data_IF_320271519023
#
_entry.id   IF_320271519023
#
_cell.length_a   1.000
_cell.length_b   1.000
_cell.length_c   1.000
_cell.angle_alpha   90.00
_cell.angle_beta   90.00
_cell.angle_gamma   90.00
#
_symmetry.space_group_name_H-M   'P 1'
#
loop_
_entity.id
_entity.type
_entity.pdbx_description
1 polymer ?
#
# COMPACT_ATOMS: atom_id res chain seq x y z
N UNK A 1 -12.82 -4.28 57.40
CA UNK A 1 -13.74 -3.02 56.88
C UNK A 1 -13.83 -3.57 55.23
N UNK A 2 -14.66 -4.51 55.11
CA UNK A 2 -15.74 -4.91 54.80
C UNK A 2 -16.35 -3.52 53.76
N UNK A 3 -16.86 -3.31 52.59
CA UNK A 3 -18.39 -3.57 52.32
C UNK A 3 -18.46 -4.21 51.03
N UNK A 4 -18.75 -5.34 50.10
CA UNK A 4 -19.41 -5.79 49.29
C UNK A 4 -20.66 -5.77 49.08
N UNK A 5 -21.54 -5.24 48.07
CA UNK A 5 -23.29 -5.50 47.78
C UNK A 5 -23.47 -5.34 46.83
N UNK A 6 -23.29 -6.16 45.32
CA UNK A 6 -24.48 -6.27 45.21
C UNK A 6 -25.93 -5.49 44.74
N UNK A 7 -26.31 -5.53 43.24
CA UNK A 7 -27.58 -5.12 42.73
C UNK A 7 -27.99 -6.03 41.39
N UNK A 8 -28.68 -7.37 41.55
CA UNK A 8 -28.85 -7.74 40.51
C UNK A 8 -30.75 -7.52 39.84
N UNK A 9 -31.07 -7.70 38.46
CA UNK A 9 -32.76 -7.30 38.43
C UNK A 9 -33.24 -6.50 38.00
N UNK A 10 -33.82 -5.69 37.10
CA UNK A 10 -35.42 -5.93 36.18
C UNK A 10 -35.08 -5.88 34.91
N UNK A 11 -35.64 -7.10 34.13
CA UNK A 11 -36.45 -7.51 33.41
C UNK A 11 -38.16 -6.43 33.25
N UNK A 12 -38.15 -5.64 32.60
CA UNK A 12 -40.10 -5.63 31.97
C UNK A 12 -39.39 -4.99 30.77
N UNK A 13 -40.19 -5.32 29.20
CA UNK A 13 -41.23 -6.10 28.62
C UNK A 13 -42.54 -5.14 28.10
N UNK A 14 -42.49 -4.55 27.22
CA UNK A 14 -43.26 -4.03 26.20
C UNK A 14 -43.57 -4.47 25.26
N UNK A 15 -44.97 -4.80 25.26
CA UNK A 15 -46.29 -5.34 24.45
C UNK A 15 -46.43 -4.02 23.65
N UNK A 16 -46.13 -4.21 22.07
CA UNK A 16 -47.67 -3.42 21.43
C UNK A 16 -48.43 -4.68 20.93
N UNK A 17 -49.75 -3.65 20.82
CA UNK A 17 -50.55 -4.38 20.26
C UNK A 17 -50.98 -4.26 18.74
N UNK A 18 -50.97 -5.10 17.61
CA UNK A 18 -51.75 -5.47 16.62
C UNK A 18 -53.19 -4.44 16.10
N UNK A 19 -53.28 -3.44 15.66
CA UNK A 19 -54.37 -2.74 15.24
C UNK A 19 -54.15 -3.42 13.79
N UNK A 20 -55.14 -4.58 12.85
CA UNK A 20 -55.56 -4.50 11.35
C UNK A 20 -56.55 -3.72 11.23
N UNK A 21 -55.85 -3.12 9.93
CA UNK A 21 -57.05 -2.57 8.87
C UNK A 21 -57.30 -3.17 7.72
N UNK A 22 -57.91 -3.87 7.24
CA UNK A 22 -58.31 -4.27 5.35
C UNK A 22 -57.88 -3.14 4.53
N UNK A 23 -57.51 -3.39 3.81
CA UNK A 23 -57.76 -2.70 2.51
C UNK A 23 -56.71 -2.23 1.36
N UNK A 24 -56.73 -3.15 0.23
CA UNK A 24 -56.20 -3.11 -1.28
C UNK A 24 -54.69 -3.40 -1.32
N UNK A 25 -54.42 -4.25 -2.19
CA UNK A 25 -52.72 -4.55 -2.90
C UNK A 25 -53.06 -3.70 -4.39
N UNK A 26 -51.95 -4.27 -5.11
CA UNK A 26 -50.88 -4.94 -5.41
C UNK A 26 -49.68 -5.33 -5.11
N UNK A 27 -48.88 -6.47 -5.55
CA UNK A 27 -47.83 -6.30 -5.60
C UNK A 27 -46.81 -6.06 -5.14
N UNK A 28 -46.01 -6.91 -4.13
CA UNK A 28 -44.61 -6.94 -3.21
C UNK A 28 -44.50 -8.70 -3.09
N UNK A 29 -43.26 -8.75 -4.11
CA UNK A 29 -42.86 -9.93 -3.84
C UNK A 29 -41.77 -10.39 -2.55
N UNK A 30 -42.43 -11.35 -1.79
CA UNK A 30 -41.94 -11.30 -0.47
C UNK A 30 -40.61 -12.62 -0.78
N UNK A 31 -39.45 -12.86 -0.86
CA UNK A 31 -38.76 -13.90 -0.27
C UNK A 31 -38.74 -13.65 0.90
N UNK A 32 -39.15 -14.93 1.42
CA UNK A 32 -38.59 -15.43 3.05
C UNK A 32 -37.27 -16.55 3.01
N UNK A 33 -36.22 -15.86 4.23
CA UNK A 33 -35.44 -16.74 4.04
C UNK A 33 -35.56 -17.49 5.38
N UNK A 34 -35.82 -18.88 5.03
CA UNK A 34 -35.72 -19.68 6.30
C UNK A 34 -34.51 -20.13 7.05
N UNK A 35 -34.15 -19.61 7.76
CA UNK A 35 -33.07 -20.11 8.98
C UNK A 35 -33.17 -21.81 8.92
N UNK A 36 -32.46 -22.60 8.80
CA UNK A 36 -32.00 -24.26 9.49
C UNK A 36 -30.73 -23.63 10.15
N UNK A 37 -30.85 -24.16 12.03
CA UNK A 37 -29.96 -24.38 12.41
C UNK A 37 -29.23 -25.88 12.82
N UNK A 38 -28.61 -26.91 11.95
CA UNK A 38 -27.90 -27.70 12.39
C UNK A 38 -27.08 -27.55 13.41
N UNK A 39 -26.64 -28.71 14.27
CA UNK A 39 -26.15 -28.73 15.39
C UNK A 39 -24.45 -28.96 15.66
N UNK A 40 -23.69 -27.94 14.78
CA UNK A 40 -22.53 -27.74 14.39
C UNK A 40 -21.86 -27.00 13.91
N UNK A 41 -22.62 -25.67 14.15
CA UNK A 41 -21.64 -24.36 14.45
C UNK A 41 -20.97 -23.78 13.17
N UNK A 42 -21.09 -24.07 12.12
CA UNK A 42 -20.44 -23.61 10.90
C UNK A 42 -21.44 -22.53 9.86
N UNK A 43 -20.70 -21.69 9.36
CA UNK A 43 -21.99 -20.43 8.66
C UNK A 43 -21.03 -20.46 7.04
N UNK A 44 -21.59 -21.31 6.61
CA UNK A 44 -21.56 -21.64 5.03
C UNK A 44 -23.06 -20.46 4.69
N UNK A 45 -22.33 -19.26 3.44
CA UNK A 45 -23.73 -18.77 2.29
C UNK A 45 -23.08 -19.17 1.22
N UNK A 46 -24.09 -19.61 0.56
CA UNK A 46 -24.51 -20.06 -1.39
C UNK A 46 -25.03 -18.46 -1.50
N UNK A 47 -24.40 -18.09 -2.78
CA UNK A 47 -24.87 -16.97 -3.46
C UNK A 47 -25.35 -17.52 -4.66
N UNK A 48 -26.69 -17.24 -4.45
CA UNK A 48 -27.43 -16.97 -5.77
C UNK A 48 -26.89 -16.54 -6.83
N UNK A 49 -26.51 -17.19 -8.31
CA UNK A 49 -25.67 -16.16 -9.50
C UNK A 49 -27.23 -15.68 -10.20
N UNK A 50 -26.91 -14.27 -10.37
CA UNK A 50 -28.16 -13.50 -11.14
C UNK A 50 -27.28 -13.63 -12.16
N UNK A 51 -27.04 -14.15 -13.44
CA UNK A 51 -26.56 -13.67 -14.47
C UNK A 51 -27.36 -12.36 -15.66
N UNK A 52 -26.85 -11.62 -15.98
CA UNK A 52 -27.34 -10.45 -16.55
C UNK A 52 -26.69 -10.49 -17.97
N UNK A 53 -26.84 -10.57 -18.89
CA UNK A 53 -26.56 -11.04 -19.91
C UNK A 53 -26.73 -9.21 -20.94
N UNK A 54 -25.33 -8.90 -21.11
CA UNK A 54 -25.68 -7.44 -21.96
C UNK A 54 -24.95 -7.96 -23.07
N UNK A 55 -25.65 -8.09 -23.95
CA UNK A 55 -25.24 -7.95 -25.45
C UNK A 55 -24.47 -6.98 -25.85
N UNK A 56 -23.36 -7.05 -26.24
CA UNK A 56 -22.28 -6.10 -26.97
C UNK A 56 -22.87 -6.47 -28.38
N UNK A 57 -23.36 -5.21 -29.23
CA UNK A 57 -23.15 -4.89 -30.18
C UNK A 57 -22.03 -4.53 -30.88
N UNK A 58 -21.07 -5.01 -31.81
CA UNK A 58 -20.10 -4.26 -32.58
C UNK A 58 -20.61 -3.26 -33.56
N UNK A 59 -20.33 -2.14 -33.48
CA UNK A 59 -20.58 -1.45 -34.95
C UNK A 59 -19.24 -1.49 -35.29
N UNK A 60 -18.90 -1.49 -36.43
CA UNK A 60 -17.51 -0.81 -36.92
C UNK A 60 -17.68 0.04 -38.28
N UNK A 61 -16.91 1.28 -38.01
CA UNK A 61 -17.01 2.23 -39.31
C UNK A 61 -15.75 2.99 -39.02
N UNK A 62 -14.61 2.63 -40.20
CA UNK A 62 -13.71 3.70 -40.00
C UNK A 62 -14.37 4.96 -40.89
N UNK A 63 -13.43 5.95 -40.90
CA UNK A 63 -12.84 7.07 -42.31
C UNK A 63 -11.85 7.19 -42.53
N UNK A 64 -11.58 6.98 -43.90
CA UNK A 64 -10.90 7.64 -45.04
C UNK A 64 -10.90 9.16 -45.07
N UNK A 65 -9.50 9.75 -44.82
CA UNK A 65 -9.11 10.49 -44.94
C UNK A 65 -7.83 10.78 -46.60
N UNK A 66 -8.26 11.03 -47.18
CA UNK A 66 -7.41 11.98 -48.43
C UNK A 66 -8.14 12.97 -48.60
N UNK A 67 -6.80 14.18 -48.77
CA UNK A 67 -6.64 15.26 -49.53
C UNK A 67 -5.44 16.50 -49.21
N UNK A 68 -4.72 16.31 -49.74
CA UNK A 68 -3.91 17.50 -50.22
C UNK A 68 -4.51 18.74 -51.02
N UNK A 69 -4.19 19.92 -50.60
CA UNK A 69 -3.50 21.17 -51.44
C UNK A 69 -3.01 22.01 -50.67
N UNK A 70 -1.64 22.75 -51.12
CA UNK A 70 -1.10 23.74 -50.05
C UNK A 70 -1.34 25.02 -49.97
N UNK A 71 -0.79 25.76 -49.13
CA UNK A 71 -1.08 27.29 -49.32
C UNK A 71 0.63 27.74 -48.72
N UNK A 72 1.53 28.36 -49.90
CA UNK A 72 2.90 28.64 -49.69
C UNK A 72 2.68 30.61 -48.79
N UNK A 73 3.61 30.91 -48.00
CA UNK A 73 4.48 32.02 -47.93
C UNK A 73 5.16 32.40 -46.43
N UNK A 74 5.89 32.88 -46.50
CA UNK A 74 7.85 32.50 -46.12
C UNK A 74 8.17 32.75 -44.65
N UNK A 75 8.97 32.44 -43.88
CA UNK A 75 9.46 32.26 -42.88
C UNK A 75 10.70 33.81 -43.21
N UNK A 76 10.50 34.63 -42.26
CA UNK A 76 11.61 36.20 -42.73
C UNK A 76 12.41 35.73 -41.50
N UNK A 77 14.19 36.30 -42.23
CA UNK A 77 15.32 35.86 -41.47
C UNK A 77 15.54 37.00 -40.24
N UNK A 78 15.79 36.78 -38.99
CA UNK A 78 16.57 37.62 -38.05
C UNK A 78 18.05 36.99 -38.00
N UNK A 79 18.95 37.33 -37.85
CA UNK A 79 19.98 37.80 -36.51
C UNK A 79 20.57 36.20 -35.48
N UNK A 80 22.14 35.69 -35.47
CA UNK A 80 22.35 35.39 -34.29
C UNK A 80 22.90 35.80 -33.55
N UNK A 81 22.44 34.90 -32.21
CA UNK A 81 22.83 35.60 -30.92
C UNK A 81 24.27 35.16 -30.78
N UNK A 82 25.25 36.05 -30.31
CA UNK A 82 26.41 35.92 -29.96
C UNK A 82 26.37 34.71 -29.30
N UNK A 83 27.48 33.76 -29.24
CA UNK A 83 27.35 32.23 -27.78
C UNK A 83 28.09 32.63 -26.50
N UNK A 84 27.53 31.77 -25.75
CA UNK A 84 27.94 32.45 -24.67
C UNK A 84 29.72 31.58 -24.27
N UNK A 85 30.67 33.10 -23.68
CA UNK A 85 31.42 32.43 -23.27
C UNK A 85 31.54 31.51 -22.36
N UNK A 86 32.59 30.33 -22.62
CA UNK A 86 33.16 29.04 -21.79
C UNK A 86 34.29 29.44 -20.76
N UNK A 87 33.72 30.10 -19.60
CA UNK A 87 34.09 29.64 -18.45
C UNK A 87 35.41 28.17 -18.52
N UNK A 88 36.52 28.54 -18.42
CA UNK A 88 37.64 26.87 -17.96
C UNK A 88 36.92 26.71 -16.52
N UNK A 89 36.91 25.68 -16.86
CA UNK A 89 36.05 25.17 -15.32
C UNK A 89 37.32 23.57 -15.67
N UNK A 90 37.98 23.64 -14.63
CA UNK A 90 39.25 22.66 -14.96
C UNK A 90 38.42 21.49 -14.70
N UNK A 91 38.50 20.16 -15.24
CA UNK A 91 37.98 18.97 -15.17
C UNK A 91 39.06 17.94 -14.88
N UNK A 92 38.64 18.00 -13.61
CA UNK A 92 39.50 16.48 -12.86
C UNK A 92 38.98 15.22 -13.34
N UNK A 93 39.49 14.31 -14.37
CA UNK A 93 39.58 13.65 -14.83
C UNK A 93 39.65 12.28 -13.42
N UNK A 94 37.98 12.34 -13.03
CA UNK A 94 37.93 11.30 -12.09
C UNK A 94 37.09 10.05 -13.27
N UNK A 95 37.60 8.77 -13.36
CA UNK A 95 37.81 8.24 -14.29
C UNK A 95 36.75 6.98 -13.53
N UNK A 96 36.12 7.41 -13.02
CA UNK A 96 34.80 5.89 -11.97
C UNK A 96 34.15 5.24 -13.19
N UNK A 97 35.19 3.99 -13.58
CA UNK A 97 34.37 2.92 -14.14
C UNK A 97 33.07 2.32 -12.84
N UNK A 98 31.92 2.97 -13.28
CA UNK A 98 30.93 2.45 -12.40
C UNK A 98 30.17 0.95 -12.99
N UNK A 99 30.65 -0.03 -12.46
CA UNK A 99 29.73 -1.12 -12.66
C UNK A 99 28.47 -1.16 -12.94
N UNK A 100 27.81 -1.20 -14.13
CA UNK A 100 26.41 -0.63 -14.34
C UNK A 100 25.76 -2.13 -13.80
N UNK A 101 24.72 -1.89 -12.38
CA UNK A 101 24.19 -1.85 -12.06
C UNK A 101 24.16 -3.27 -10.80
N UNK A 102 25.33 -2.86 -9.88
CA UNK A 102 25.53 -3.64 -8.50
C UNK A 102 24.11 -2.77 -7.30
N UNK A 103 23.28 -4.11 -7.45
CA UNK A 103 22.07 -3.71 -6.34
C UNK A 103 22.61 -3.81 -5.02
N UNK A 104 23.04 -2.89 -4.42
CA UNK A 104 23.64 -2.49 -3.07
C UNK A 104 22.83 -3.59 -2.02
N UNK A 105 22.41 -3.24 -1.28
CA UNK A 105 21.67 -4.06 0.27
C UNK A 105 21.72 -2.28 0.79
N UNK A 106 20.58 -2.06 1.37
CA UNK A 106 20.85 -0.75 2.06
C UNK A 106 19.85 -0.69 3.60
N UNK A 107 20.31 0.06 4.46
CA UNK A 107 19.49 0.42 5.66
C UNK A 107 18.94 1.62 5.95
N UNK A 108 18.30 2.16 5.12
CA UNK A 108 17.60 3.36 5.16
C UNK A 108 16.41 3.53 6.41
N UNK A 109 15.50 2.43 6.71
CA UNK A 109 14.75 2.33 7.88
C UNK A 109 15.02 3.29 8.53
N UNK A 110 13.85 3.90 8.81
CA UNK A 110 13.95 5.08 9.99
C UNK A 110 13.16 4.42 11.19
N UNK A 111 13.76 3.90 12.47
CA UNK A 111 13.01 3.66 13.75
C UNK A 111 13.62 4.29 14.93
N UNK A 112 13.50 5.17 15.12
CA UNK A 112 13.98 5.57 16.44
C UNK A 112 13.90 4.43 17.64
N UNK A 113 12.94 3.64 18.07
CA UNK A 113 12.35 2.73 18.67
C UNK A 113 13.69 1.35 18.77
N UNK A 114 14.03 1.11 17.25
CA UNK A 114 15.32 0.52 17.16
C UNK A 114 16.70 0.40 17.27
N UNK A 115 16.92 2.43 17.52
CA UNK A 115 17.61 3.21 17.34
C UNK A 115 18.33 3.11 16.00
N UNK A 116 17.69 2.96 14.73
CA UNK A 116 17.76 2.89 13.40
C UNK A 116 17.45 4.52 12.89
N UNK A 117 18.61 5.08 12.60
CA UNK A 117 18.68 6.62 12.41
C UNK A 117 19.73 6.63 11.29
N UNK A 118 19.25 6.49 10.14
CA UNK A 118 19.91 6.94 8.79
C UNK A 118 20.87 8.47 8.80
N UNK A 119 21.57 8.65 8.25
CA UNK A 119 22.09 9.96 8.09
C UNK A 119 21.29 10.68 7.10
N UNK A 120 21.32 12.13 6.84
CA UNK A 120 20.52 12.56 5.85
C UNK A 120 19.00 12.72 6.33
N UNK A 121 18.55 11.95 6.96
CA UNK A 121 16.90 12.18 7.02
C UNK A 121 16.57 13.18 7.60
N UNK A 122 15.52 13.96 7.05
CA UNK A 122 14.93 14.90 7.74
C UNK A 122 14.40 14.03 9.10
N UNK A 123 14.55 15.44 10.26
CA UNK A 123 14.38 15.35 11.75
C UNK A 123 12.97 15.42 12.01
N UNK A 124 11.88 15.35 11.29
CA UNK A 124 10.83 14.91 11.47
C UNK A 124 9.71 14.29 10.70
N UNK A 125 10.53 14.03 9.99
CA UNK A 125 10.35 12.41 9.09
C UNK A 125 9.41 11.26 10.17
N UNK A 126 10.04 10.91 11.32
CA UNK A 126 9.42 9.64 11.82
C UNK A 126 8.59 10.61 12.42
N UNK A 127 8.83 11.81 13.45
CA UNK A 127 7.81 12.42 14.31
C UNK A 127 6.37 12.76 13.55
N UNK A 128 6.43 13.30 12.72
CA UNK A 128 5.21 13.55 11.74
C UNK A 128 4.35 12.63 11.36
N UNK A 129 5.27 11.41 10.61
CA UNK A 129 3.98 9.93 10.31
C UNK A 129 3.52 9.69 11.67
N UNK A 130 4.51 9.05 12.75
CA UNK A 130 3.47 8.43 14.18
C UNK A 130 2.17 9.70 14.41
N UNK A 131 3.17 10.88 14.66
CA UNK A 131 2.21 12.02 14.95
C UNK A 131 0.42 11.77 13.82
N UNK A 132 0.92 12.00 12.95
CA UNK A 132 -0.69 12.06 11.84
C UNK A 132 -1.28 10.78 12.21
N UNK A 133 -0.88 9.31 11.99
CA UNK A 133 -1.27 7.90 11.84
C UNK A 133 -1.85 7.90 13.57
N UNK A 134 -1.27 8.15 14.71
CA UNK A 134 -1.98 8.74 16.02
C UNK A 134 -3.29 9.24 16.16
N UNK A 135 -3.35 10.67 15.25
CA UNK A 135 -4.21 11.67 15.57
C UNK A 135 -5.67 10.94 14.52
N UNK A 136 -5.33 9.40 14.04
CA UNK A 136 -6.31 8.71 13.34
C UNK A 136 -6.84 7.65 14.33
N UNK A 137 -8.37 7.50 14.61
CA UNK A 137 -8.35 6.52 16.02
C UNK A 137 -8.10 5.29 15.38
N UNK A 138 -8.62 4.31 14.47
CA UNK A 138 -8.42 3.39 14.09
C UNK A 138 -6.64 3.15 13.53
N UNK A 139 -6.18 4.10 13.29
CA UNK A 139 -4.59 3.88 13.33
C UNK A 139 -4.04 3.39 14.80
N UNK A 140 -4.42 4.34 15.39
CA UNK A 140 -3.69 5.05 16.61
C UNK A 140 -4.24 3.46 17.63
N UNK A 141 -5.16 2.82 17.53
CA UNK A 141 -5.63 1.45 17.96
C UNK A 141 -4.28 0.62 17.77
N UNK A 142 -3.96 0.16 16.09
CA UNK A 142 -2.75 -0.41 15.70
C UNK A 142 -1.53 -0.27 16.00
N UNK A 143 -0.97 1.02 15.99
CA UNK A 143 0.18 1.35 16.04
C UNK A 143 -0.11 1.55 18.01
N UNK A 144 -0.55 1.33 18.96
CA UNK A 144 -0.21 1.46 20.11
C UNK A 144 -0.69 0.00 20.63
N UNK A 145 -0.92 -1.36 19.76
CA UNK A 145 -1.38 -2.40 20.14
C UNK A 145 -0.23 -2.85 21.11
N UNK A 146 0.34 -3.68 22.02
CA UNK A 146 1.37 -4.12 22.51
C UNK A 146 2.49 -4.75 21.65
N UNK A 147 3.62 -4.93 22.25
CA UNK A 147 4.64 -5.25 21.16
C UNK A 147 4.59 -4.95 19.63
N UNK A 148 4.21 -3.34 19.27
CA UNK A 148 4.42 -3.03 18.34
C UNK A 148 5.77 -2.28 18.20
N UNK A 149 6.45 -2.62 17.00
CA UNK A 149 7.62 -1.75 16.52
C UNK A 149 7.25 -0.67 15.38
N UNK A 150 7.16 0.28 15.40
CA UNK A 150 7.02 1.64 14.30
C UNK A 150 7.98 1.92 13.60
N UNK A 151 8.20 2.20 12.55
CA UNK A 151 8.94 2.59 11.09
C UNK A 151 8.68 3.07 10.16
N UNK A 152 9.38 3.92 9.79
CA UNK A 152 9.45 4.43 8.60
C UNK A 152 9.83 4.24 7.21
N UNK A 153 9.56 3.24 6.42
CA UNK A 153 10.32 2.35 5.19
C UNK A 153 10.83 3.45 4.23
N UNK A 154 12.41 2.90 3.99
CA UNK A 154 12.93 3.37 3.19
C UNK A 154 12.56 3.94 1.61
N UNK A 155 11.41 3.32 1.23
CA UNK A 155 11.17 3.92 -0.24
C UNK A 155 10.29 5.49 0.27
N UNK A 156 10.53 5.71 1.24
CA UNK A 156 9.92 6.97 1.97
C UNK A 156 11.23 7.80 2.64
N UNK A 157 12.28 7.33 2.87
CA UNK A 157 13.56 7.99 3.20
C UNK A 157 14.52 8.30 2.34
N UNK A 158 14.38 8.45 1.33
CA UNK A 158 15.88 9.20 0.34
C UNK A 158 16.94 9.07 1.37
N UNK A 159 17.81 9.01 0.17
CA UNK A 159 19.27 9.16 0.95
C UNK A 159 19.59 10.35 -0.26
N UNK A 160 19.51 10.36 -1.37
CA UNK A 160 19.85 11.35 -2.76
C UNK A 160 19.03 11.53 -3.37
N UNK A 161 19.21 12.12 -4.63
CA UNK A 161 18.08 12.77 -5.73
C UNK A 161 18.37 11.60 -7.01
N UNK A 162 19.73 10.99 -6.48
CA UNK A 162 19.75 9.73 -7.69
C UNK A 162 18.98 8.16 -7.14
N UNK A 163 18.32 7.70 -5.67
CA UNK A 163 17.89 6.64 -5.71
C UNK A 163 16.64 6.66 -4.70
N UNK A 164 15.79 5.72 -4.87
CA UNK A 164 14.50 5.70 -4.13
C UNK A 164 13.66 7.36 -4.07
N UNK A 165 13.79 7.55 -5.67
CA UNK A 165 13.06 8.73 -5.52
C UNK A 165 11.53 8.48 -5.52
N UNK A 166 11.04 7.53 -6.25
CA UNK A 166 9.32 7.38 -6.42
C UNK A 166 8.20 7.95 -5.69
N UNK A 167 8.95 7.26 -4.28
CA UNK A 167 7.70 7.54 -3.32
C UNK A 167 8.27 8.75 -2.30
N UNK A 168 9.16 8.38 -1.47
CA UNK A 168 9.41 9.50 -0.51
C UNK A 168 9.90 10.87 -1.35
N UNK A 169 10.15 11.37 -2.52
CA UNK A 169 10.16 12.40 -3.60
C UNK A 169 9.42 12.86 -4.44
N UNK A 170 9.20 12.27 -5.64
CA UNK A 170 7.92 12.08 -6.56
C UNK A 170 6.99 12.38 -6.47
N UNK A 171 6.14 11.36 -5.36
CA UNK A 171 4.99 10.87 -5.07
C UNK A 171 4.88 11.37 -3.61
N UNK A 172 5.78 12.15 -2.72
CA UNK A 172 6.04 12.81 -1.64
C UNK A 172 5.48 14.34 -1.75
N UNK A 173 4.31 14.32 -1.93
CA UNK A 173 3.47 15.80 -1.64
C UNK A 173 2.21 15.93 -1.13
N UNK A 174 2.14 17.12 -0.88
CA UNK A 174 0.63 17.35 0.39
C UNK A 174 -0.66 16.78 -0.92
N UNK A 175 -0.75 16.69 -2.17
CA UNK A 175 -1.70 16.10 -2.97
C UNK A 175 -1.36 14.36 -3.25
N UNK A 176 -0.25 14.12 -2.81
CA UNK A 176 0.27 12.92 -3.14
C UNK A 176 0.35 11.90 -2.16
N UNK A 177 1.47 10.93 -1.62
CA UNK A 177 1.65 10.09 -0.12
C UNK A 177 1.77 11.08 0.47
N UNK A 178 1.20 11.46 1.28
CA UNK A 178 1.37 12.33 2.47
C UNK A 178 2.16 11.63 3.43
N UNK A 179 1.74 11.11 3.94
CA UNK A 179 2.76 10.14 5.27
C UNK A 179 2.31 8.35 5.23
N UNK A 180 3.88 7.89 5.40
CA UNK A 180 3.71 6.43 5.55
C UNK A 180 4.79 5.92 6.57
N UNK A 181 3.51 4.97 7.27
CA UNK A 181 4.46 4.44 8.57
C UNK A 181 4.36 2.95 8.66
N UNK A 182 5.09 2.42 8.80
CA UNK A 182 4.97 0.54 9.00
C UNK A 182 5.13 0.39 9.97
N UNK A 183 4.64 -0.87 10.60
CA UNK A 183 4.72 -1.66 11.48
C UNK A 183 4.68 -2.88 11.81
N UNK A 184 5.30 -3.75 12.41
CA UNK A 184 5.91 -5.17 12.80
C UNK A 184 5.48 -5.07 14.07
N UNK A 185 4.69 -6.74 14.36
CA UNK A 185 4.85 -7.08 16.11
C UNK A 185 5.77 -7.76 16.39
N UNK A 186 6.47 -7.65 17.65
CA UNK A 186 7.27 -9.01 18.14
C UNK A 186 6.65 -10.34 18.90
N UNK A 187 7.01 -10.86 18.64
CA UNK A 187 6.59 -12.24 19.35
C UNK A 187 6.78 -12.78 20.80
N UNK A 188 7.99 -11.92 21.21
CA UNK A 188 8.93 -11.57 22.57
C UNK A 188 9.81 -10.67 22.36
N UNK A 189 10.60 -10.70 23.89
CA UNK A 189 11.82 -9.57 23.83
C UNK A 189 12.65 -9.72 23.04
N UNK A 190 13.22 -10.91 22.68
CA UNK A 190 14.31 -11.97 21.70
C UNK A 190 13.96 -11.75 20.29
N UNK A 191 12.81 -11.39 19.95
CA UNK A 191 12.26 -11.78 18.33
C UNK A 191 13.16 -10.51 17.49
N UNK A 192 13.76 -9.53 18.12
CA UNK A 192 13.99 -8.09 17.46
C UNK A 192 16.29 -8.77 17.16
N UNK A 193 16.47 -9.32 18.38
CA UNK A 193 17.58 -9.76 18.30
C UNK A 193 18.29 -11.43 17.72
N UNK A 194 17.25 -12.05 17.68
CA UNK A 194 17.72 -13.65 17.19
C UNK A 194 17.93 -13.55 15.45
N UNK A 195 18.94 -13.46 14.88
CA UNK A 195 19.27 -13.66 13.62
C UNK A 195 18.00 -14.50 12.60
N UNK A 196 17.76 -15.39 13.64
CA UNK A 196 16.91 -17.04 12.77
C UNK A 196 15.55 -16.78 12.60
N UNK A 197 15.09 -15.96 13.30
CA UNK A 197 13.41 -15.02 13.66
C UNK A 197 13.73 -14.13 12.65
N UNK A 198 13.12 -14.22 11.19
CA UNK A 198 12.78 -13.17 10.49
C UNK A 198 11.52 -12.63 10.46
N UNK A 199 11.04 -11.23 10.39
CA UNK A 199 10.01 -10.51 10.55
C UNK A 199 9.23 -11.00 9.22
N UNK A 200 7.82 -11.74 9.22
CA UNK A 200 6.88 -12.80 8.89
C UNK A 200 5.83 -11.65 7.94
N UNK A 201 5.53 -10.61 9.17
CA UNK A 201 4.58 -9.85 8.51
C UNK A 201 4.80 -8.59 8.96
N UNK A 202 4.22 -7.61 7.77
CA UNK A 202 4.77 -6.02 8.47
C UNK A 202 2.84 -5.35 7.75
N UNK A 203 2.72 -4.33 8.60
CA UNK A 203 1.63 -3.64 8.15
C UNK A 203 1.83 -2.51 7.62
N UNK A 204 1.44 -1.77 6.41
CA UNK A 204 1.98 -0.37 6.30
C UNK A 204 0.92 0.37 6.31
N UNK A 205 0.60 1.55 7.00
CA UNK A 205 -0.49 2.73 6.55
C UNK A 205 0.40 3.83 5.32
N UNK A 206 -0.58 4.29 4.83
CA UNK A 206 -0.33 5.33 3.71
C UNK A 206 -1.51 6.09 3.36
N UNK A 207 -1.12 7.73 3.88
CA UNK A 207 -1.88 8.81 4.18
C UNK A 207 -2.05 9.18 2.33
N UNK A 208 -3.36 8.90 1.67
CA UNK A 208 -3.29 9.37 -0.25
C UNK A 208 -4.14 10.57 -0.17
N UNK A 209 -3.25 11.65 -1.02
CA UNK A 209 -4.36 12.53 -1.43
C UNK A 209 -5.12 12.35 -2.65
N UNK A 210 -5.77 13.49 -2.96
CA UNK A 210 -6.48 13.37 -4.16
C UNK A 210 -5.58 13.72 -5.16
N UNK A 211 -4.53 14.16 -5.66
CA UNK A 211 -3.22 14.37 -6.50
C UNK A 211 -3.30 12.61 -7.47
N UNK A 212 -3.36 11.76 -6.50
CA UNK A 212 -2.93 9.74 -6.53
C UNK A 212 -4.55 9.31 -7.59
N UNK A 213 -5.43 10.26 -7.93
CA UNK A 213 -6.67 9.64 -8.25
C UNK A 213 -6.42 9.42 -10.13
N UNK A 214 -7.04 8.33 -10.40
CA UNK A 214 -7.26 8.30 -11.83
C UNK A 214 -8.56 8.14 -12.35
N UNK A 215 -9.73 8.23 -11.69
CA UNK A 215 -11.02 8.95 -11.98
C UNK A 215 -11.51 9.79 -10.83
N UNK A 216 -12.95 10.65 -10.84
CA UNK A 216 -12.89 11.50 -9.80
C UNK A 216 -13.45 10.96 -8.66
N UNK A 217 -12.57 11.23 -7.72
CA UNK A 217 -12.84 10.25 -6.33
C UNK A 217 -12.19 8.83 -6.45
N UNK A 218 -11.34 8.83 -7.00
CA UNK A 218 -10.95 7.03 -6.72
C UNK A 218 -9.87 7.11 -7.09
N UNK A 219 -8.59 6.85 -6.49
CA UNK A 219 -7.34 5.93 -5.89
C UNK A 219 -7.05 5.44 -7.30
N UNK A 220 -6.22 5.47 -8.25
CA UNK A 220 -5.43 5.31 -9.40
C UNK A 220 -5.16 3.86 -9.29
N UNK A 221 -5.68 3.22 -10.24
CA UNK A 221 -5.38 1.20 -10.13
C UNK A 221 -3.53 1.04 -9.75
N UNK A 222 -2.93 1.75 -10.83
CA UNK A 222 -1.48 1.80 -10.49
C UNK A 222 -0.86 2.65 -9.35
N UNK A 223 -1.48 2.95 -8.81
CA UNK A 223 -0.90 3.89 -7.31
C UNK A 223 -1.40 2.21 -6.18
N UNK A 224 -2.76 1.95 -6.21
CA UNK A 224 -3.00 0.75 -5.46
C UNK A 224 -1.80 -0.62 -5.84
N UNK A 225 -1.16 -0.65 -6.79
CA UNK A 225 -0.01 -1.65 -7.39
C UNK A 225 1.24 -0.72 -6.87
N UNK A 226 1.62 -0.22 -6.79
CA UNK A 226 2.92 0.78 -6.30
C UNK A 226 3.16 0.32 -4.89
N UNK A 227 1.62 1.07 -3.87
CA UNK A 227 1.69 0.94 -2.70
C UNK A 227 1.90 -0.32 -1.95
N UNK A 228 0.83 -1.59 -2.69
CA UNK A 228 1.27 -3.27 -3.10
C UNK A 228 2.29 -3.75 -2.79
N UNK A 229 3.53 -3.30 -4.02
CA UNK A 229 4.81 -3.85 -4.11
C UNK A 229 5.97 -3.22 -3.28
N UNK A 230 5.38 -2.24 -2.83
CA UNK A 230 6.22 -1.27 -2.11
C UNK A 230 5.99 -1.94 -0.15
N UNK A 231 4.77 -2.00 -0.06
CA UNK A 231 4.48 -2.70 1.27
C UNK A 231 5.17 -4.02 1.40
N UNK A 232 5.17 -5.23 0.18
CA UNK A 232 5.74 -6.38 0.00
C UNK A 232 6.92 -6.53 0.24
N UNK A 233 8.08 -5.37 -0.76
CA UNK A 233 9.17 -5.18 -0.76
C UNK A 233 10.32 -4.42 0.93
N UNK A 234 8.81 -4.03 1.69
CA UNK A 234 9.64 -3.54 3.07
C UNK A 234 9.99 -4.85 4.27
N UNK A 235 8.92 -5.78 3.74
CA UNK A 235 9.66 -7.43 4.42
C UNK A 235 10.94 -7.61 4.26
N UNK A 236 11.22 -7.31 2.72
CA UNK A 236 12.96 -7.44 2.68
C UNK A 236 14.24 -6.59 3.06
N UNK A 237 13.25 -5.27 3.42
CA UNK A 237 14.10 -3.86 3.72
C UNK A 237 14.30 -4.10 5.26
N UNK A 238 13.40 -4.09 6.52
CA UNK A 238 13.45 -4.67 7.71
C UNK A 238 14.01 -5.69 8.53
N UNK A 239 14.06 -6.72 7.75
CA UNK A 239 15.01 -7.87 7.85
C UNK A 239 16.06 -7.76 7.72
N UNK A 240 16.90 -6.82 6.32
CA UNK A 240 17.94 -6.74 6.42
C UNK A 240 18.35 -5.97 7.39
N UNK A 241 17.51 -5.02 7.81
CA UNK A 241 17.97 -3.94 8.71
C UNK A 241 17.97 -4.70 10.21
N UNK A 242 17.84 -5.51 10.00
CA UNK A 242 17.57 -6.20 11.40
C UNK A 242 18.57 -7.65 11.73
N UNK A 243 19.51 -7.23 10.66
CA UNK A 243 20.48 -8.39 9.92
C UNK A 243 19.87 -10.31 10.54
N UNK A 244 18.63 -10.05 9.77
CA UNK A 244 18.17 -11.51 10.19
C UNK A 244 19.05 -12.12 8.73
N UNK A 245 18.89 -13.37 9.18
CA UNK A 245 19.67 -14.56 8.43
C UNK A 245 18.86 -15.14 7.18
N UNK A 246 18.79 -15.88 6.15
CA UNK A 246 17.79 -16.67 5.56
C UNK A 246 18.61 -16.78 4.06
N UNK A 247 17.95 -17.54 3.12
CA UNK A 247 18.61 -17.43 1.59
C UNK A 247 18.39 -16.47 1.17
N UNK A 248 16.86 -15.15 1.50
CA UNK A 248 16.50 -14.46 0.65
C UNK A 248 16.49 -12.60 1.69
N UNK A 249 16.69 -13.06 2.79
CA UNK A 249 16.96 -11.88 3.86
C UNK A 249 18.29 -10.91 3.95
N UNK A 250 19.16 -11.47 3.61
CA UNK A 250 20.67 -11.05 3.63
C UNK A 250 20.66 -10.84 2.15
N UNK A 251 20.31 -10.41 1.23
CA UNK A 251 20.13 -10.02 -0.25
C UNK A 251 19.47 -9.03 -0.45
N UNK A 252 20.24 -8.65 -1.25
CA UNK A 252 18.97 -7.71 -2.61
C UNK A 252 17.98 -8.38 -3.38
N UNK A 253 16.71 -8.19 -2.97
CA UNK A 253 15.76 -8.73 -3.73
C UNK A 253 15.33 -7.61 -4.77
N UNK A 254 14.62 -8.06 -5.95
CA UNK A 254 13.87 -7.49 -6.87
C UNK A 254 12.90 -8.20 -7.05
N UNK A 255 11.57 -7.21 -7.88
CA UNK A 255 10.03 -7.71 -7.97
C UNK A 255 10.27 -8.73 -9.49
N UNK A 256 9.90 -10.19 -9.02
CA UNK A 256 10.12 -10.86 -10.26
C UNK A 256 8.45 -11.07 -10.79
N UNK A 257 7.65 -11.14 -10.10
CA UNK A 257 6.10 -10.89 -10.58
C UNK A 257 5.31 -10.28 -9.66
N UNK A 258 4.21 -10.06 -10.01
CA UNK A 258 3.48 -9.04 -9.24
C UNK A 258 1.89 -9.16 -9.66
N UNK A 259 0.68 -10.09 -9.06
CA UNK A 259 -0.39 -10.26 -9.61
C UNK A 259 -1.20 -9.21 -8.38
N UNK A 260 -2.45 -8.78 -8.92
CA UNK A 260 -3.29 -8.11 -8.10
C UNK A 260 -4.82 -8.15 -8.38
N UNK A 261 -5.63 -8.19 -7.66
CA UNK A 261 -6.87 -8.31 -8.05
C UNK A 261 -7.51 -7.44 -6.99
N UNK A 262 -8.47 -6.25 -8.44
CA UNK A 262 -9.13 -4.96 -7.57
C UNK A 262 -10.47 -5.71 -6.95
N UNK A 263 -10.74 -5.62 -6.07
CA UNK A 263 -12.38 -5.99 -5.49
C UNK A 263 -12.75 -5.00 -5.22
N UNK A 264 -12.59 -3.66 -4.59
CA UNK A 264 -13.40 -2.38 -4.92
C UNK A 264 -13.14 -1.20 -4.99
N UNK A 265 -13.31 -0.19 -5.23
CA UNK A 265 -12.21 1.46 -5.57
C UNK A 265 -12.17 1.57 -4.42
N UNK A 266 -10.53 2.32 -4.49
CA UNK A 266 -9.57 2.59 -3.40
C UNK A 266 -10.28 4.06 -3.60
N UNK A 267 -9.87 4.25 -2.12
CA UNK A 267 -10.28 5.93 -1.25
C UNK A 267 -9.55 6.79 -1.83
N UNK A 268 -9.95 7.71 -1.98
CA UNK A 268 -8.83 9.54 -1.89
C UNK A 268 -8.90 10.40 -1.07
N UNK A 269 -8.34 10.85 -0.36
CA UNK A 269 -7.96 12.02 0.75
C UNK A 269 -8.21 11.38 2.12
N UNK A 270 -7.82 10.02 2.24
CA UNK A 270 -8.12 8.67 3.04
C UNK A 270 -6.83 8.21 3.27
N UNK A 271 -6.70 7.70 4.65
CA UNK A 271 -5.64 6.68 4.72
C UNK A 271 -6.20 5.03 4.44
N UNK A 272 -5.19 4.43 3.72
CA UNK A 272 -5.47 2.69 3.74
C UNK A 272 -4.30 2.25 4.92
N UNK A 273 -4.68 0.71 4.98
CA UNK A 273 -3.78 -0.16 5.60
C UNK A 273 -3.34 -1.41 5.02
N UNK A 274 -2.23 -1.52 4.44
CA UNK A 274 -1.73 -2.41 3.37
C UNK A 274 -1.20 -3.70 4.92
N UNK A 275 -1.50 -4.81 4.64
CA UNK A 275 -0.97 -6.29 5.71
C UNK A 275 -0.33 -7.32 4.67
N UNK A 276 1.09 -7.04 4.58
CA UNK A 276 1.72 -7.92 3.89
C UNK A 276 2.44 -8.91 4.87
N UNK A 277 2.75 -9.76 3.90
CA UNK A 277 3.31 -11.45 4.83
C UNK A 277 3.85 -12.65 3.48
N UNK A 278 4.83 -12.81 4.37
CA UNK A 278 6.26 -14.23 3.42
C UNK A 278 4.99 -15.19 3.70
N UNK A 279 4.63 -15.87 2.35
CA UNK A 279 3.72 -16.87 1.95
C UNK A 279 4.42 -18.00 1.87
N UNK A 280 5.92 -17.87 1.04
CA UNK A 280 6.78 -19.34 1.53
C UNK A 280 7.95 -18.69 0.61
N UNK A 281 9.14 -19.26 1.30
CA UNK A 281 10.28 -19.09 0.36
C UNK A 281 11.06 -20.18 -0.32
N UNK A 282 11.66 -20.26 -0.97
CA UNK A 282 11.88 -21.41 -2.10
C UNK A 282 12.97 -21.32 -2.60
N UNK A 283 14.59 -21.60 -2.22
CA UNK A 283 16.00 -21.41 -2.42
C UNK A 283 16.00 -19.66 -2.18
N UNK A 284 16.07 -19.13 -3.52
CA UNK A 284 15.66 -17.86 -3.74
C UNK A 284 14.86 -16.79 -4.01
N UNK A 285 14.00 -17.49 -4.08
CA UNK A 285 12.08 -16.85 -4.50
C UNK A 285 11.45 -16.78 -3.06
N UNK A 286 11.22 -15.57 -2.96
CA UNK A 286 10.23 -15.15 -2.00
C UNK A 286 8.89 -14.69 -2.33
N UNK A 287 7.67 -15.76 -1.79
CA UNK A 287 6.18 -15.59 -2.53
C UNK A 287 6.03 -14.20 -1.48
N UNK A 288 5.36 -13.31 -1.40
CA UNK A 288 4.88 -12.34 -0.39
C UNK A 288 3.20 -11.91 -0.95
N UNK A 289 2.11 -11.79 0.08
CA UNK A 289 0.86 -11.92 -0.71
C UNK A 289 0.66 -10.37 0.62
N UNK A 290 0.08 -9.38 0.11
CA UNK A 290 -0.92 -8.96 1.21
C UNK A 290 -2.56 -8.32 0.63
N UNK A 291 -3.12 -7.49 1.80
CA UNK A 291 -4.24 -7.38 1.25
C UNK A 291 -4.37 -5.57 1.67
N UNK A 292 -4.84 -5.17 1.24
CA UNK A 292 -5.23 -3.60 1.04
C UNK A 292 -6.74 -3.35 1.61
N UNK A 293 -6.53 -2.56 2.95
CA UNK A 293 -7.57 -2.02 3.56
C UNK A 293 -8.32 -0.66 3.77
N UNK A 294 -9.03 -0.29 3.36
CA UNK A 294 -10.06 1.16 3.77
C UNK A 294 -9.81 0.92 4.59
N UNK A 295 -9.97 2.76 5.75
CA UNK A 295 -10.05 3.19 7.13
C UNK A 295 -11.51 2.49 7.42
N UNK A 296 -11.94 1.63 6.91
CA UNK A 296 -13.39 0.34 7.45
C UNK A 296 -12.95 -0.69 7.58
N UNK A 297 -12.06 -0.57 7.13
CA UNK A 297 -11.54 -2.25 7.44
C UNK A 297 -12.08 -3.00 6.32
N UNK A 298 -12.35 -2.52 4.71
CA UNK A 298 -13.15 -3.25 3.82
C UNK A 298 -11.97 -3.56 2.96
N UNK A 299 -11.73 -4.71 2.33
CA UNK A 299 -10.78 -5.05 1.63
C UNK A 299 -11.28 -4.40 0.48
N UNK A 300 -10.14 -3.90 -0.41
CA UNK A 300 -10.31 -2.94 -1.56
C UNK A 300 -9.11 -3.86 -2.69
N UNK A 301 -8.23 -4.51 -2.14
CA UNK A 301 -7.52 -5.28 -3.22
C UNK A 301 -6.84 -6.08 -2.51
N UNK A 302 -6.64 -7.68 -3.49
CA UNK A 302 -5.41 -8.37 -2.75
C UNK A 302 -4.78 -8.75 -3.89
N UNK A 303 -3.09 -9.40 -3.09
CA UNK A 303 -2.41 -8.84 -4.27
C UNK A 303 -1.21 -10.18 -3.56
N UNK A 304 -0.17 -10.88 -5.01
CA UNK A 304 0.75 -11.87 -4.52
C UNK A 304 1.95 -11.57 -5.42
N UNK A 305 2.76 -11.72 -4.65
CA UNK A 305 4.32 -11.18 -5.73
C UNK A 305 5.27 -12.08 -5.59
N UNK A 306 6.34 -12.41 -6.26
CA UNK A 306 7.42 -13.69 -6.36
C UNK A 306 8.54 -12.69 -6.33
N UNK A 307 9.35 -12.44 -5.14
CA UNK A 307 10.60 -11.80 -5.06
C UNK A 307 11.82 -12.97 -5.30
N UNK A 308 12.86 -12.07 -6.27
CA UNK A 308 14.05 -12.99 -6.24
C UNK A 308 15.36 -12.54 -5.66
N UNK A 309 15.93 -13.00 -4.91
CA UNK A 309 17.14 -12.72 -4.39
C UNK A 309 18.58 -12.53 -5.43
N UNK A 310 19.07 -11.60 -5.42
CA UNK A 310 20.24 -11.14 -6.86
C UNK A 310 21.21 -11.18 -6.36
N UNK A 311 22.29 -12.19 -6.94
CA UNK A 311 23.47 -12.55 -6.54
C UNK A 311 24.32 -11.15 -6.41
N UNK A 312 25.73 -10.94 -5.95
CA UNK A 312 26.39 -9.97 -6.56
C UNK A 312 26.83 -10.47 -7.36
N UNK A 313 27.40 -9.39 -8.28
CA UNK A 313 28.20 -10.13 -9.91
C UNK A 313 29.41 -10.13 -9.19
N UNK A 314 30.38 -11.33 -8.75
CA UNK A 314 31.77 -11.20 -8.63
C UNK A 314 32.75 -10.48 -9.71
#
# INVERSE_FOLDING_TARGET
>A
MLIASLALNRLHGLVVHTQRRLGSSPAAFSSSTRVKVDDLGNLSWEIASIKHHMQIHTVTSSPNISRIIPMSRPWSSHHPLPPPEYANMTQSSESTTSSPLAITLRNRVLSPPLGFNPPNTPPTLYTSAVSHFLSIPWCACLIQTPNTVPFVPQCFNPSSPSRDQLLGATLATPRGVQQVLSFFHTEDETHIQDPSRPIMHVSTLFALGEGLCGYEGLLHGGMIMTIADESMGILHDINNALGKVGSTFGAANVTAGLEIKFLKPGPINETVLVNAWVDSVEGRRTNIKCEIRDGRGIEIAKCSSTWVSVRPKI
#
